data_IF_779141314699
#
_entry.id   IF_779141314699
#
_cell.length_a   1.000
_cell.length_b   1.000
_cell.length_c   1.000
_cell.angle_alpha   90.00
_cell.angle_beta   90.00
_cell.angle_gamma   90.00
#
_symmetry.space_group_name_H-M   'P 1'
#
loop_
_entity.id
_entity.type
_entity.pdbx_description
1 polymer ?
#
# COMPACT_ATOMS: atom_id res chain seq x y z
N UNK A 1 -75.83 43.81 44.99
CA UNK A 1 -74.99 44.99 45.50
C UNK A 1 -73.97 44.94 45.45
N UNK A 2 -73.46 46.18 44.93
CA UNK A 2 -71.65 46.31 43.92
C UNK A 2 -70.68 45.73 42.68
N UNK A 3 -70.90 45.89 41.54
CA UNK A 3 -69.72 46.75 41.37
C UNK A 3 -68.27 46.56 41.22
N UNK A 4 -67.16 46.81 40.83
CA UNK A 4 -66.97 46.65 39.68
C UNK A 4 -65.30 46.97 39.52
N UNK A 5 -64.92 46.77 38.74
CA UNK A 5 -63.58 47.07 37.51
C UNK A 5 -62.01 47.22 37.91
N UNK A 6 -61.20 46.06 36.99
CA UNK A 6 -59.82 46.42 36.51
C UNK A 6 -58.82 46.33 37.38
N UNK A 7 -57.91 45.79 37.03
CA UNK A 7 -56.40 45.98 36.27
C UNK A 7 -55.85 44.95 36.58
N UNK A 8 -55.03 44.09 35.66
CA UNK A 8 -54.00 44.46 34.81
C UNK A 8 -53.25 43.37 33.70
N UNK A 9 -52.87 43.69 32.67
CA UNK A 9 -52.16 43.63 31.13
C UNK A 9 -51.30 42.40 31.83
N UNK A 10 -50.89 41.36 31.07
CA UNK A 10 -50.15 40.46 31.22
C UNK A 10 -49.55 39.52 29.86
N UNK A 11 -49.11 39.49 28.55
CA UNK A 11 -49.27 38.90 27.31
C UNK A 11 -50.09 37.40 27.10
N UNK A 12 -49.97 36.93 26.20
CA UNK A 12 -50.19 36.09 25.08
C UNK A 12 -48.61 35.10 25.13
N UNK A 13 -48.79 33.65 25.84
CA UNK A 13 -47.91 32.93 24.84
C UNK A 13 -48.98 32.20 24.24
N UNK A 14 -48.88 31.95 22.73
CA UNK A 14 -49.32 30.85 21.92
C UNK A 14 -47.99 29.77 21.89
N UNK A 15 -49.40 28.91 22.28
CA UNK A 15 -48.88 27.47 22.14
C UNK A 15 -48.83 26.83 20.93
N UNK A 16 -47.38 27.01 20.48
CA UNK A 16 -46.54 26.55 19.05
C UNK A 16 -46.79 24.85 19.15
N UNK A 17 -46.99 24.13 18.22
CA UNK A 17 -47.05 22.94 18.29
C UNK A 17 -46.07 22.81 16.85
N UNK A 18 -44.65 22.48 17.35
CA UNK A 18 -43.72 22.14 17.06
C UNK A 18 -43.30 20.41 16.48
N UNK A 19 -43.56 20.37 15.34
CA UNK A 19 -43.76 19.02 14.73
C UNK A 19 -41.89 18.87 15.01
N UNK A 20 -41.84 17.58 15.02
CA UNK A 20 -40.67 16.71 14.53
C UNK A 20 -40.10 16.47 13.33
N UNK A 21 -38.37 17.42 13.44
CA UNK A 21 -37.85 17.45 12.11
C UNK A 21 -37.29 15.63 11.71
N UNK A 22 -38.00 15.31 10.63
CA UNK A 22 -37.51 14.22 10.23
C UNK A 22 -36.38 14.35 9.54
N UNK A 23 -35.76 13.34 9.41
CA UNK A 23 -33.80 12.53 9.15
C UNK A 23 -33.98 13.27 7.45
N UNK A 24 -32.84 14.05 7.04
CA UNK A 24 -32.12 13.91 6.18
C UNK A 24 -31.14 15.06 6.10
N UNK A 25 -29.92 14.40 5.54
CA UNK A 25 -28.96 15.31 6.07
C UNK A 25 -27.61 14.95 5.90
N UNK A 26 -27.00 13.98 4.96
CA UNK A 26 -25.87 13.63 4.17
C UNK A 26 -25.81 14.31 2.44
N UNK A 27 -24.78 15.55 2.93
CA UNK A 27 -24.73 15.92 1.40
C UNK A 27 -23.79 14.81 1.16
N UNK A 28 -24.02 14.17 -0.19
CA UNK A 28 -23.17 13.40 -1.16
C UNK A 28 -22.55 14.97 -1.51
N UNK A 29 -21.18 14.88 -1.25
CA UNK A 29 -20.48 15.86 -2.02
C UNK A 29 -20.02 15.35 -3.19
N UNK A 30 -20.30 15.11 -4.40
CA UNK A 30 -19.72 14.58 -5.71
C UNK A 30 -18.72 15.35 -6.08
N UNK A 31 -17.61 14.86 -5.76
CA UNK A 31 -15.97 15.54 -6.49
C UNK A 31 -16.19 15.11 -7.59
N UNK A 32 -16.26 16.16 -8.45
CA UNK A 32 -16.08 16.53 -10.34
C UNK A 32 -14.25 16.70 -9.99
N UNK A 33 -13.85 15.24 -10.35
CA UNK A 33 -12.33 14.92 -10.76
C UNK A 33 -11.82 16.25 -11.95
N UNK A 34 -11.57 17.63 -11.61
CA UNK A 34 -10.35 18.16 -12.71
C UNK A 34 -9.09 17.83 -13.00
N UNK A 35 -8.74 17.36 -14.22
CA UNK A 35 -7.53 16.93 -14.56
C UNK A 35 -6.47 17.52 -14.62
N UNK A 36 -5.67 16.98 -13.72
CA UNK A 36 -4.06 17.84 -13.54
C UNK A 36 -3.23 17.66 -15.05
N UNK A 37 -2.35 19.19 -15.21
CA UNK A 37 -1.48 18.86 -15.86
C UNK A 37 -0.19 17.52 -15.67
N UNK A 38 0.51 16.83 -16.20
CA UNK A 38 1.44 15.97 -15.70
C UNK A 38 2.45 16.94 -14.90
N UNK A 39 3.45 16.71 -14.25
CA UNK A 39 4.77 17.11 -13.82
C UNK A 39 5.58 16.81 -15.56
N UNK A 40 6.45 17.93 -15.96
CA UNK A 40 7.07 18.19 -16.75
C UNK A 40 8.16 17.49 -16.75
N UNK A 41 8.18 16.19 -16.70
CA UNK A 41 9.80 15.54 -16.97
C UNK A 41 10.40 15.58 -18.45
N UNK A 42 10.46 17.01 -18.47
CA UNK A 42 12.28 17.10 -19.91
C UNK A 42 12.06 18.48 -19.99
N UNK A 43 13.26 19.30 -20.59
CA UNK A 43 13.52 20.06 -21.77
C UNK A 43 13.97 21.33 -20.82
N UNK A 44 15.09 21.53 -20.02
CA UNK A 44 16.15 23.20 -20.27
C UNK A 44 17.41 22.11 -21.18
N UNK A 45 17.34 22.77 -22.64
CA UNK A 45 18.09 23.68 -22.99
C UNK A 45 19.55 23.61 -22.70
N UNK A 46 20.29 22.87 -24.28
CA UNK A 46 21.12 23.50 -24.39
C UNK A 46 21.15 24.98 -25.71
N UNK A 47 21.56 26.17 -25.77
CA UNK A 47 21.57 26.87 -26.53
C UNK A 47 22.40 28.42 -25.90
N UNK A 48 23.27 28.97 -26.11
CA UNK A 48 24.56 28.73 -27.03
C UNK A 48 25.31 30.10 -27.15
N UNK A 49 26.08 30.17 -28.04
CA UNK A 49 27.42 31.22 -28.53
C UNK A 49 28.40 31.49 -27.53
N UNK A 50 29.65 32.20 -27.84
CA UNK A 50 30.33 31.91 -28.79
C UNK A 50 31.37 32.36 -28.89
N UNK A 51 32.45 31.59 -29.38
CA UNK A 51 34.31 32.14 -29.23
C UNK A 51 34.96 31.15 -29.25
N UNK A 52 35.69 31.56 -30.85
CA UNK A 52 36.43 30.16 -31.32
C UNK A 52 37.76 30.38 -31.06
N UNK A 53 38.29 29.77 -32.48
CA UNK A 53 40.09 29.44 -33.11
C UNK A 53 40.76 28.32 -32.93
N UNK A 54 40.89 27.80 -34.32
CA UNK A 54 42.00 27.24 -34.62
C UNK A 54 42.85 26.41 -33.93
N UNK A 55 42.72 24.94 -34.59
CA UNK A 55 44.14 23.82 -34.74
C UNK A 55 45.16 24.15 -35.61
N UNK A 56 46.17 23.37 -35.75
CA UNK A 56 46.58 21.78 -34.92
C UNK A 56 48.01 22.05 -34.04
N UNK A 57 48.24 21.01 -33.92
CA UNK A 57 49.81 20.55 -33.40
C UNK A 57 50.12 19.34 -32.65
N UNK A 58 50.20 17.94 -33.31
CA UNK A 58 50.71 16.58 -33.33
C UNK A 58 51.57 16.26 -32.25
N UNK A 59 52.07 14.81 -32.71
CA UNK A 59 52.92 14.07 -31.99
C UNK A 59 52.26 12.97 -30.75
N UNK A 60 51.82 11.74 -30.61
CA UNK A 60 53.28 10.39 -30.72
C UNK A 60 53.28 9.98 -29.23
N UNK A 61 53.28 8.70 -29.22
CA UNK A 61 53.97 7.68 -28.42
C UNK A 61 53.71 7.40 -27.08
N UNK A 62 53.25 5.93 -27.07
CA UNK A 62 53.71 5.11 -26.04
C UNK A 62 52.51 4.53 -25.21
N UNK A 63 51.87 2.93 -24.59
CA UNK A 63 52.65 2.10 -25.00
C UNK A 63 52.05 0.77 -24.17
N UNK A 64 51.52 -0.32 -25.32
CA UNK A 64 50.89 -1.68 -24.68
C UNK A 64 52.31 -2.29 -23.39
N UNK A 65 52.04 -3.09 -22.74
CA UNK A 65 51.22 -4.57 -22.87
C UNK A 65 50.31 -5.23 -21.58
N UNK A 66 49.06 -5.86 -22.33
CA UNK A 66 48.62 -6.93 -21.28
C UNK A 66 48.80 -7.79 -20.43
N UNK A 67 48.21 -8.16 -19.39
CA UNK A 67 47.80 -10.08 -18.98
C UNK A 67 46.93 -10.13 -18.45
N UNK A 68 45.86 -10.48 -17.73
CA UNK A 68 46.22 -12.02 -18.07
C UNK A 68 44.51 -12.88 -17.80
N UNK A 69 44.48 -13.63 -18.25
CA UNK A 69 43.04 -14.38 -17.42
C UNK A 69 43.77 -16.12 -17.92
N UNK A 70 42.98 -16.31 -16.24
CA UNK A 70 43.06 -17.72 -16.04
C UNK A 70 41.74 -17.67 -14.90
N UNK A 71 40.84 -19.28 -14.86
CA UNK A 71 39.96 -18.94 -14.41
C UNK A 71 39.49 -20.13 -13.13
N UNK A 72 38.62 -20.12 -12.78
CA UNK A 72 38.10 -21.46 -11.70
C UNK A 72 36.87 -20.54 -10.45
N UNK A 73 35.98 -21.41 -10.27
CA UNK A 73 35.15 -22.83 -10.17
C UNK A 73 34.03 -22.60 -9.36
N UNK A 74 33.55 -23.92 -10.49
CA UNK A 74 32.21 -24.18 -9.70
C UNK A 74 31.68 -24.71 -8.30
N UNK A 75 31.05 -24.21 -7.43
CA UNK A 75 30.80 -24.84 -5.95
C UNK A 75 29.46 -25.31 -5.44
N UNK A 76 28.72 -25.96 -6.25
CA UNK A 76 27.38 -26.48 -5.62
C UNK A 76 27.73 -26.95 -4.07
N UNK A 77 26.79 -26.45 -3.19
CA UNK A 77 26.88 -27.18 -1.60
C UNK A 77 25.43 -27.27 -1.29
N UNK A 78 25.54 -28.71 -0.98
CA UNK A 78 24.06 -29.32 -0.60
C UNK A 78 23.88 -29.47 1.02
N UNK A 79 22.85 -29.21 1.30
CA UNK A 79 22.60 -29.34 2.79
C UNK A 79 22.51 -30.15 3.14
N UNK A 80 23.34 -30.80 3.92
CA UNK A 80 23.56 -31.60 5.07
C UNK A 80 23.25 -31.25 6.77
N UNK A 81 22.04 -32.16 6.74
CA UNK A 81 21.90 -32.37 8.10
C UNK A 81 22.88 -33.20 9.41
N UNK A 82 23.29 -32.65 10.03
CA UNK A 82 23.11 -33.39 11.65
C UNK A 82 22.84 -32.52 13.08
N UNK A 83 21.99 -34.24 13.37
CA UNK A 83 21.76 -33.98 14.48
C UNK A 83 22.45 -34.80 15.75
N UNK A 84 22.48 -34.33 17.03
CA UNK A 84 23.02 -34.52 17.93
C UNK A 84 22.32 -34.77 18.91
N UNK A 85 21.77 -35.65 19.94
CA UNK A 85 21.07 -35.51 20.94
C UNK A 85 21.65 -35.61 22.23
N UNK A 86 21.31 -34.86 22.95
CA UNK A 86 21.49 -34.72 24.60
C UNK A 86 20.58 -34.48 25.88
N UNK A 87 19.81 -35.82 26.16
CA UNK A 87 19.03 -35.93 27.21
C UNK A 87 19.23 -34.83 28.56
N UNK A 88 18.56 -34.25 29.09
CA UNK A 88 18.30 -34.35 30.50
C UNK A 88 16.89 -33.81 31.28
N UNK A 89 16.53 -34.51 32.03
CA UNK A 89 15.03 -34.56 32.80
C UNK A 89 14.85 -33.34 33.64
N UNK A 90 13.42 -33.02 32.95
CA UNK A 90 12.41 -32.25 34.26
C UNK A 90 12.84 -31.80 35.79
N UNK A 91 12.41 -30.52 35.79
CA UNK A 91 11.30 -30.38 37.17
C UNK A 91 10.26 -29.01 36.25
N UNK A 92 8.90 -29.44 36.35
CA UNK A 92 7.65 -28.96 36.81
C UNK A 92 7.36 -27.68 36.52
N UNK A 93 7.40 -26.59 35.79
CA UNK A 93 6.78 -25.73 35.39
C UNK A 93 5.69 -25.63 34.37
N UNK A 94 4.17 -25.08 34.77
CA UNK A 94 3.31 -25.37 34.32
C UNK A 94 3.17 -24.34 32.87
N UNK A 95 3.02 -25.61 31.43
CA UNK A 95 3.18 -25.04 30.37
C UNK A 95 2.71 -23.64 29.91
N UNK A 96 3.75 -22.50 30.23
CA UNK A 96 3.40 -21.55 29.35
C UNK A 96 2.97 -21.92 28.34
N UNK A 97 1.93 -21.57 27.29
CA UNK A 97 1.60 -21.94 26.18
C UNK A 97 2.68 -21.20 25.26
N UNK A 98 3.63 -22.06 24.42
CA UNK A 98 4.44 -21.77 23.67
C UNK A 98 3.69 -20.63 22.54
N UNK A 99 3.92 -19.61 22.68
CA UNK A 99 3.62 -18.87 21.69
C UNK A 99 4.00 -19.18 20.70
N UNK A 100 3.34 -19.71 19.80
CA UNK A 100 4.13 -19.91 18.11
C UNK A 100 4.01 -18.56 17.35
N UNK A 101 5.45 -18.39 16.95
CA UNK A 101 5.44 -17.16 16.13
C UNK A 101 4.32 -17.15 14.93
N UNK A 102 3.71 -16.49 14.05
CA UNK A 102 3.48 -17.01 12.88
C UNK A 102 4.98 -17.26 11.91
N UNK A 103 5.29 -18.50 11.32
CA UNK A 103 6.04 -18.94 11.13
C UNK A 103 6.33 -17.98 9.65
N UNK A 104 7.28 -18.05 9.37
CA UNK A 104 7.99 -16.36 7.64
C UNK A 104 7.38 -16.86 6.39
N UNK A 105 7.32 -18.31 6.80
CA UNK A 105 6.87 -19.00 5.89
C UNK A 105 5.63 -19.01 5.04
N UNK A 106 5.11 -18.43 6.40
CA UNK A 106 3.27 -17.81 6.33
C UNK A 106 3.32 -16.64 4.94
N UNK A 107 4.23 -16.15 4.99
CA UNK A 107 4.78 -14.84 3.60
C UNK A 107 4.79 -15.50 2.44
N UNK A 108 5.80 -16.66 2.20
CA UNK A 108 5.79 -16.86 1.33
C UNK A 108 4.34 -17.72 0.41
N UNK A 109 3.51 -17.86 0.93
CA UNK A 109 2.17 -18.53 0.87
C UNK A 109 1.04 -17.75 0.09
N UNK A 110 1.01 -17.93 -1.45
CA UNK A 110 -0.30 -17.07 -2.05
C UNK A 110 -1.62 -16.72 -1.25
N UNK A 111 -1.98 -15.37 -1.07
CA UNK A 111 -3.20 -15.06 -0.50
C UNK A 111 -4.16 -15.33 -1.48
N UNK A 112 -5.49 -15.20 -1.63
CA UNK A 112 -6.71 -15.24 -2.55
C UNK A 112 -6.64 -13.93 -3.51
N UNK A 113 -5.53 -13.09 -3.09
CA UNK A 113 -5.43 -11.75 -3.86
C UNK A 113 -4.48 -12.05 -5.10
N UNK A 114 -3.18 -12.35 -4.28
CA UNK A 114 -1.92 -12.68 -4.74
C UNK A 114 -2.15 -13.96 -5.88
N UNK A 115 -2.87 -14.98 -5.26
CA UNK A 115 -2.77 -16.00 -6.54
C UNK A 115 -2.93 -15.84 -7.55
N UNK A 116 -2.00 -16.01 -8.54
CA UNK A 116 -1.77 -16.06 -10.09
C UNK A 116 -3.01 -17.04 -10.93
N UNK A 117 -3.04 -17.82 -10.24
CA UNK A 117 -3.70 -19.25 -11.16
C UNK A 117 -3.24 -19.33 -11.99
N UNK A 118 -3.94 -20.08 -13.62
CA UNK A 118 -3.42 -19.84 -14.58
C UNK A 118 -2.16 -19.14 -15.46
N UNK A 119 -2.14 -18.41 -14.81
CA UNK A 119 -0.72 -17.39 -15.13
C UNK A 119 0.34 -17.15 -14.24
N UNK A 120 0.12 -18.18 -13.24
CA UNK A 120 1.69 -18.84 -12.44
C UNK A 120 2.98 -18.65 -13.26
N UNK A 121 3.08 -19.21 -14.56
CA UNK A 121 4.07 -20.01 -15.61
C UNK A 121 4.35 -18.17 -15.77
N UNK A 122 3.83 -17.27 -15.62
CA UNK A 122 4.61 -15.83 -16.85
C UNK A 122 5.59 -15.23 -15.22
N UNK A 123 4.70 -15.58 -14.28
CA UNK A 123 5.65 -15.04 -12.75
C UNK A 123 7.22 -15.81 -12.48
N UNK A 124 7.21 -17.17 -13.27
CA UNK A 124 8.04 -17.85 -13.15
C UNK A 124 9.05 -17.18 -13.73
N UNK A 125 8.89 -17.51 -14.96
CA UNK A 125 9.70 -17.18 -16.01
C UNK A 125 10.49 -15.20 -15.85
N UNK A 126 10.17 -14.45 -14.52
CA UNK A 126 10.15 -13.57 -14.12
C UNK A 126 11.85 -13.52 -13.49
N UNK A 127 12.81 -13.08 -13.91
CA UNK A 127 13.93 -13.26 -13.42
C UNK A 127 13.85 -12.81 -11.42
N UNK A 128 14.84 -13.53 -10.85
CA UNK A 128 15.11 -13.99 -9.51
C UNK A 128 15.51 -12.33 -8.53
N UNK A 129 15.65 -11.32 -9.48
CA UNK A 129 16.01 -10.34 -8.82
C UNK A 129 14.42 -9.62 -8.44
N UNK A 130 14.38 -8.94 -7.66
CA UNK A 130 13.58 -7.85 -7.26
C UNK A 130 13.53 -6.31 -7.98
N UNK A 131 14.68 -6.00 -8.54
CA UNK A 131 14.81 -4.97 -9.45
C UNK A 131 13.90 -5.42 -10.94
N UNK A 132 14.62 -6.37 -11.31
CA UNK A 132 13.63 -6.59 -12.57
C UNK A 132 11.78 -7.55 -12.31
N UNK A 133 11.83 -7.85 -11.43
CA UNK A 133 10.28 -8.00 -10.67
C UNK A 133 9.83 -6.79 -10.39
N UNK A 134 10.21 -5.81 -10.39
CA UNK A 134 9.36 -4.27 -9.99
C UNK A 134 9.36 -3.74 -11.56
N UNK A 135 10.66 -3.93 -12.48
CA UNK A 135 10.43 -3.39 -13.48
C UNK A 135 9.36 -4.01 -14.78
N UNK A 136 9.09 -5.58 -14.13
CA UNK A 136 8.15 -5.90 -15.14
C UNK A 136 6.52 -5.64 -14.58
N UNK A 137 6.83 -4.92 -13.17
CA UNK A 137 5.61 -4.62 -12.73
C UNK A 137 5.12 -3.34 -13.55
N UNK A 138 6.47 -2.50 -13.43
CA UNK A 138 5.86 -1.57 -14.16
C UNK A 138 5.64 -1.28 -15.70
N UNK A 139 6.41 -2.47 -16.39
CA UNK A 139 6.16 -2.55 -17.31
C UNK A 139 4.57 -3.18 -17.66
N UNK A 140 3.67 -3.26 -16.81
CA UNK A 140 2.34 -4.58 -16.93
C UNK A 140 1.29 -3.35 -16.45
N UNK A 141 1.92 -2.31 -15.33
CA UNK A 141 0.79 -1.52 -14.82
C UNK A 141 0.87 -0.65 -15.00
N UNK A 142 0.40 0.37 -15.10
CA UNK A 142 0.06 1.76 -14.86
C UNK A 142 -0.45 2.66 -13.89
N UNK A 143 0.24 3.56 -13.12
CA UNK A 143 -0.64 3.97 -12.02
C UNK A 143 -2.01 4.97 -12.87
N UNK A 144 -3.34 4.68 -12.62
CA UNK A 144 -4.30 5.33 -12.99
C UNK A 144 -4.14 6.71 -12.95
N UNK A 145 -3.88 7.50 -11.63
CA UNK A 145 -3.81 8.66 -11.57
C UNK A 145 -2.56 9.02 -12.12
N UNK A 146 -1.34 9.19 -11.56
CA UNK A 146 -0.06 9.55 -12.21
C UNK A 146 0.89 9.06 -13.35
N UNK A 147 0.31 7.96 -14.12
CA UNK A 147 0.75 8.00 -15.12
C UNK A 147 0.23 8.19 -16.37
N UNK A 148 -1.08 7.64 -16.25
CA UNK A 148 -2.10 7.63 -17.65
C UNK A 148 -3.13 8.93 -17.08
N UNK A 149 -3.74 9.23 -18.49
CA UNK A 149 -4.45 10.43 -18.77
C UNK A 149 -5.74 9.99 -18.35
N UNK A 150 -6.85 10.60 -17.92
CA UNK A 150 -8.56 10.61 -17.48
C UNK A 150 -8.41 9.37 -18.53
N UNK A 151 -9.00 8.19 -17.74
CA UNK A 151 -9.44 6.76 -18.46
C UNK A 151 -10.56 7.13 -18.75
N UNK A 152 -10.65 6.36 -20.39
CA UNK A 152 -11.87 6.12 -21.21
C UNK A 152 -12.78 5.61 -20.15
N UNK A 153 -13.99 5.57 -20.50
CA UNK A 153 -15.21 4.77 -19.17
C UNK A 153 -15.29 3.43 -19.63
N UNK A 154 -14.75 2.81 -20.71
CA UNK A 154 -14.72 1.86 -20.85
C UNK A 154 -13.43 0.77 -20.20
N UNK A 155 -12.50 1.25 -19.62
CA UNK A 155 -11.52 0.91 -19.61
C UNK A 155 -11.70 1.10 -17.81
N UNK A 156 -12.32 2.04 -17.10
CA UNK A 156 -12.09 2.31 -15.61
C UNK A 156 -12.74 1.20 -14.58
N UNK A 157 -12.84 0.12 -15.52
CA UNK A 157 -13.33 -0.99 -14.62
C UNK A 157 -11.82 -1.79 -14.42
N UNK A 158 -10.67 -1.47 -15.31
CA UNK A 158 -9.54 -1.69 -14.79
C UNK A 158 -9.11 -1.52 -13.63
N UNK A 159 -9.07 -0.46 -12.70
CA UNK A 159 -8.54 -0.16 -11.23
C UNK A 159 -8.91 -1.16 -10.49
N UNK A 160 -11.06 -1.54 -10.68
CA UNK A 160 -11.26 -2.43 -9.60
C UNK A 160 -10.85 -3.85 -10.17
N UNK A 161 -9.86 -4.37 -10.52
CA UNK A 161 -9.20 -5.49 -10.65
C UNK A 161 -8.64 -6.19 -9.68
N UNK A 162 -9.52 -6.57 -8.65
CA UNK A 162 -9.16 -7.05 -7.43
C UNK A 162 -8.00 -8.01 -7.08
N UNK A 163 -7.80 -9.37 -8.08
CA UNK A 163 -6.96 -10.34 -7.79
C UNK A 163 -5.90 -10.22 -9.04
N UNK A 164 -4.25 -10.44 -8.56
CA UNK A 164 -3.53 -10.73 -9.63
C UNK A 164 -3.64 -11.55 -10.65
N UNK A 165 -4.45 -12.47 -10.57
CA UNK A 165 -4.73 -13.31 -12.16
C UNK A 165 -5.97 -12.71 -12.67
N UNK A 166 -6.54 -11.90 -12.63
CA UNK A 166 -7.15 -11.22 -13.20
C UNK A 166 -6.58 -9.90 -13.76
N UNK A 167 -5.30 -9.66 -13.11
CA UNK A 167 -4.72 -8.20 -14.03
C UNK A 167 -3.83 -8.83 -14.82
N UNK A 168 -3.40 -10.25 -13.89
CA UNK A 168 -2.57 -10.97 -15.59
C UNK A 168 -3.09 -11.15 -17.22
N UNK A 169 -5.09 -11.34 -16.37
CA UNK A 169 -5.19 -12.33 -17.62
C UNK A 169 -5.45 -10.97 -18.30
N UNK A 170 -6.02 -10.01 -17.95
CA UNK A 170 -5.89 -8.40 -18.76
C UNK A 170 -4.44 -8.37 -19.74
N UNK A 171 -3.58 -8.41 -18.84
CA UNK A 171 -2.59 -8.21 -20.00
C UNK A 171 -2.45 -9.33 -20.41
N UNK A 172 -2.30 -9.98 -20.54
CA UNK A 172 -1.88 -11.73 -21.07
C UNK A 172 -3.10 -11.24 -22.63
N UNK A 173 -4.33 -10.93 -22.17
CA UNK A 173 -5.31 -10.70 -23.41
C UNK A 173 -5.07 -9.43 -24.43
N UNK A 174 -4.17 -8.92 -24.15
CA UNK A 174 -3.47 -7.99 -24.96
C UNK A 174 -1.76 -7.96 -25.62
N UNK A 175 -1.42 -8.50 -24.83
CA UNK A 175 0.27 -8.77 -24.68
C UNK A 175 0.26 -10.44 -24.64
N UNK A 176 0.47 -11.40 -25.83
CA UNK A 176 1.06 -12.46 -25.91
C UNK A 176 2.81 -12.23 -25.42
N UNK A 177 3.53 -11.38 -25.18
CA UNK A 177 4.89 -11.51 -24.95
C UNK A 177 5.45 -11.41 -23.89
N UNK A 178 6.52 -11.57 -23.20
CA UNK A 178 6.67 -11.78 -21.58
C UNK A 178 6.56 -10.70 -20.78
N UNK A 179 6.68 -11.43 -19.62
CA UNK A 179 6.02 -9.76 -18.56
C UNK A 179 7.53 -9.12 -18.37
N UNK A 180 8.73 -9.29 -18.71
CA UNK A 180 9.92 -9.20 -19.00
C UNK A 180 9.61 -8.02 -20.15
N UNK A 181 9.29 -8.05 -21.29
CA UNK A 181 8.68 -7.19 -22.19
C UNK A 181 7.92 -5.73 -21.55
N UNK A 182 8.33 -4.69 -20.99
CA UNK A 182 7.69 -3.32 -21.50
C UNK A 182 6.67 -3.66 -21.79
N UNK A 183 5.32 -2.93 -21.56
CA UNK A 183 4.47 -2.95 -22.49
C UNK A 183 4.32 -0.94 -22.61
N UNK A 184 3.31 -0.69 -23.74
CA UNK A 184 3.42 1.12 -23.72
C UNK A 184 2.83 1.58 -22.89
N UNK A 185 2.55 2.93 -22.53
CA UNK A 185 2.19 3.09 -21.00
C UNK A 185 0.51 3.26 -21.59
N UNK A 186 0.20 3.56 -22.71
CA UNK A 186 -1.14 3.68 -22.90
C UNK A 186 -1.84 2.40 -22.93
N UNK A 187 -1.50 0.90 -23.12
CA UNK A 187 -1.65 -0.50 -23.56
C UNK A 187 -1.41 -1.21 -22.28
N UNK A 188 -0.91 -0.67 -20.97
CA UNK A 188 -0.47 -1.17 -19.50
C UNK A 188 -1.97 -1.57 -19.07
N UNK A 189 -2.12 -2.05 -18.02
CA UNK A 189 -3.09 -2.61 -17.24
C UNK A 189 -3.57 -1.06 -15.77
N UNK A 190 -4.58 -0.45 -16.20
CA UNK A 190 -4.65 0.50 -15.02
C UNK A 190 -5.10 0.10 -13.72
N UNK A 191 -3.85 0.41 -12.86
CA UNK A 191 -4.03 0.49 -11.19
C UNK A 191 -3.42 1.43 -10.58
N UNK A 192 -3.16 1.59 -9.15
CA UNK A 192 -2.17 2.20 -8.48
C UNK A 192 -1.18 1.22 -7.59
N UNK A 193 -0.53 1.92 -7.22
CA UNK A 193 0.62 1.76 -5.67
C UNK A 193 0.26 0.26 -5.48
N UNK A 194 -1.03 -0.06 -4.83
CA UNK A 194 -1.46 -1.53 -4.84
C UNK A 194 -1.28 -2.67 -5.58
N UNK A 195 -1.64 -1.95 -6.60
CA UNK A 195 -1.33 -3.50 -7.67
C UNK A 195 0.01 -3.88 -8.38
N UNK A 196 0.93 -2.93 -8.42
CA UNK A 196 1.88 -2.75 -8.31
C UNK A 196 2.64 -3.82 -7.41
N UNK A 197 2.41 -2.84 -5.81
CA UNK A 197 2.61 -4.04 -4.95
C UNK A 197 2.37 -5.49 -4.93
N UNK A 198 0.64 -5.93 -5.36
CA UNK A 198 0.59 -6.93 -5.18
C UNK A 198 1.45 -7.89 -6.18
N UNK A 199 1.60 -7.29 -7.36
CA UNK A 199 1.85 -7.85 -8.36
C UNK A 199 3.61 -9.24 -8.01
N UNK A 200 4.31 -7.77 -7.80
CA UNK A 200 5.54 -8.36 -6.87
C UNK A 200 5.68 -8.83 -5.80
N UNK A 201 4.84 -8.45 -4.62
CA UNK A 201 4.11 -10.24 -4.02
C UNK A 201 4.34 -11.24 -4.55
N UNK A 202 3.06 -11.47 -5.14
CA UNK A 202 2.26 -11.93 -6.33
C UNK A 202 3.97 -12.96 -6.60
N UNK A 203 4.54 -12.45 -7.38
CA UNK A 203 6.19 -12.88 -8.00
C UNK A 203 6.70 -13.57 -6.82
N UNK A 204 7.20 -12.35 -6.19
CA UNK A 204 8.28 -13.23 -5.09
C UNK A 204 7.75 -14.49 -4.48
N UNK A 205 6.14 -14.32 -3.44
CA UNK A 205 5.46 -15.63 -3.10
C UNK A 205 5.62 -16.83 -4.58
N UNK A 206 5.31 -17.02 -5.62
CA UNK A 206 5.37 -18.00 -6.73
C UNK A 206 7.15 -18.53 -6.33
N UNK A 207 7.70 -17.97 -6.23
CA UNK A 207 9.47 -18.12 -5.96
C UNK A 207 9.74 -18.62 -4.67
N UNK A 208 8.76 -18.50 -3.64
CA UNK A 208 9.09 -18.97 -2.28
C UNK A 208 9.39 -17.85 -1.88
N UNK A 209 9.66 -16.93 -1.86
CA UNK A 209 9.96 -15.71 -0.75
C UNK A 209 8.94 -15.17 -0.07
N UNK A 210 9.52 -15.04 1.03
CA UNK A 210 8.27 -14.55 1.95
C UNK A 210 7.98 -13.04 1.07
N UNK A 211 6.76 -12.29 1.30
CA UNK A 211 6.32 -11.16 0.93
C UNK A 211 5.25 -10.98 1.61
N UNK A 212 5.31 -9.24 1.72
CA UNK A 212 3.81 -9.10 2.36
C UNK A 212 3.54 -7.44 1.53
N UNK A 213 2.53 -7.13 1.50
CA UNK A 213 2.25 -5.35 1.12
C UNK A 213 2.47 -4.70 2.34
N UNK A 214 2.89 -3.36 2.30
CA UNK A 214 2.67 -2.00 3.75
C UNK A 214 2.21 -0.81 3.20
N UNK A 215 0.75 -0.68 3.48
CA UNK A 215 0.03 0.54 3.85
C UNK A 215 1.12 1.68 4.88
N UNK A 216 1.10 2.70 3.72
CA UNK A 216 1.58 3.78 4.84
C UNK A 216 1.17 4.90 3.67
N UNK A 217 2.40 5.79 3.74
CA UNK A 217 2.38 7.53 3.30
C UNK A 217 4.14 7.67 2.99
N UNK A 218 3.88 8.42 2.31
CA UNK A 218 5.17 8.86 1.55
C UNK A 218 5.40 10.56 0.89
N UNK A 219 6.42 11.09 1.29
CA UNK A 219 6.96 12.30 1.47
C UNK A 219 7.92 12.55 0.27
N UNK A 220 8.26 12.14 -0.45
CA UNK A 220 8.88 12.25 -1.74
C UNK A 220 8.57 12.38 -2.88
N UNK A 221 6.71 12.59 -3.20
CA UNK A 221 6.17 12.45 -4.29
C UNK A 221 6.02 14.01 -4.11
N UNK A 222 5.90 14.83 -2.57
CA UNK A 222 5.77 16.03 -2.43
C UNK A 222 6.60 16.50 -1.49
N UNK A 223 7.24 18.35 -0.81
CA UNK A 223 8.14 18.17 -0.23
C UNK A 223 7.08 18.63 1.41
N UNK A 224 5.82 18.50 1.07
CA UNK A 224 5.31 19.15 2.35
C UNK A 224 4.05 17.89 2.52
N UNK A 225 3.40 17.18 1.41
CA UNK A 225 2.35 16.51 1.32
C UNK A 225 2.72 15.00 1.53
N UNK A 226 1.64 14.21 2.27
CA UNK A 226 2.33 12.51 2.87
C UNK A 226 1.72 11.69 1.91
N UNK A 227 1.54 11.23 0.40
CA UNK A 227 0.28 10.74 -0.72
C UNK A 227 0.22 9.38 0.40
N UNK A 228 -0.84 8.89 0.20
CA UNK A 228 -1.14 7.32 0.37
C UNK A 228 -0.16 6.35 -0.35
N UNK A 229 0.13 5.70 -0.23
CA UNK A 229 0.76 4.44 -1.01
C UNK A 229 0.68 3.36 -0.28
N UNK A 230 1.47 2.29 -0.73
CA UNK A 230 1.41 0.66 -0.95
C UNK A 230 3.13 0.21 -1.88
N UNK A 231 3.88 -0.38 -0.49
CA UNK A 231 5.01 -1.04 -1.02
C UNK A 231 5.17 -2.02 -0.90
N UNK A 232 5.87 -3.15 -1.12
CA UNK A 232 6.97 -4.50 -0.58
C UNK A 232 6.99 -4.70 0.62
N UNK A 233 7.10 -5.30 1.02
CA UNK A 233 8.27 -5.90 2.11
C UNK A 233 8.46 -7.40 1.69
N UNK A 234 9.73 -7.58 1.31
CA UNK A 234 10.40 -8.93 1.30
C UNK A 234 11.34 -9.29 2.25
N UNK A 235 11.34 -10.81 2.17
CA UNK A 235 12.38 -11.29 3.29
C UNK A 235 13.33 -11.31 2.78
N UNK A 236 15.04 -10.98 2.71
CA UNK A 236 16.24 -11.25 1.91
C UNK A 236 16.77 -12.41 2.24
N UNK A 237 16.42 -13.15 3.19
CA UNK A 237 17.35 -14.45 3.94
C UNK A 237 17.61 -13.84 5.51
N UNK A 238 17.67 -12.82 5.53
CA UNK A 238 18.28 -11.98 6.70
C UNK A 238 17.12 -10.97 7.85
N UNK A 239 16.34 -10.26 6.90
CA UNK A 239 15.63 -9.01 7.09
C UNK A 239 14.43 -8.99 6.20
N UNK A 240 13.39 -7.89 6.59
CA UNK A 240 12.95 -7.79 5.95
C UNK A 240 13.09 -6.20 4.96
N UNK A 241 13.16 -6.10 4.24
CA UNK A 241 13.64 -5.26 3.10
C UNK A 241 12.65 -4.52 2.54
N UNK A 242 12.53 -3.50 2.14
CA UNK A 242 11.14 -2.75 1.81
C UNK A 242 11.71 -1.85 0.69
N UNK A 243 10.59 -2.30 -0.56
CA UNK A 243 10.79 -1.83 -2.20
C UNK A 243 9.36 -1.12 -2.24
N UNK A 244 9.69 -0.27 -2.95
CA UNK A 244 8.86 0.73 -3.73
C UNK A 244 8.80 -0.05 -5.14
N UNK A 245 7.46 -0.70 -5.82
CA UNK A 245 7.46 -1.02 -6.97
C UNK A 245 7.44 -0.16 -8.25
N UNK A 246 7.07 0.68 -7.89
CA UNK A 246 6.88 2.24 -8.65
C UNK A 246 7.51 3.53 -8.99
N UNK A 247 9.05 2.90 -8.16
CA UNK A 247 10.08 3.91 -8.34
C UNK A 247 11.05 3.28 -9.68
N UNK A 248 11.98 3.78 -9.82
CA UNK A 248 12.73 3.02 -10.83
C UNK A 248 14.53 3.74 -9.79
N UNK A 249 15.44 2.86 -10.06
CA UNK A 249 16.62 2.74 -8.89
C UNK A 249 17.61 4.35 -8.74
N UNK A 250 17.38 4.52 -9.97
CA UNK A 250 18.38 6.08 -10.07
C UNK A 250 18.08 7.57 -10.20
N UNK A 251 16.99 8.16 -9.63
CA UNK A 251 16.09 9.22 -9.94
C UNK A 251 15.81 9.51 -8.39
N UNK A 252 16.40 9.22 -7.59
CA UNK A 252 15.77 9.04 -6.12
C UNK A 252 17.41 9.49 -4.74
N UNK A 253 17.01 10.12 -4.21
CA UNK A 253 17.90 10.01 -3.08
C UNK A 253 18.22 8.96 -1.77
N UNK A 254 17.92 7.52 -2.35
CA UNK A 254 17.48 6.96 -1.43
C UNK A 254 17.32 5.68 -2.48
N UNK A 255 17.89 4.53 -1.72
CA UNK A 255 17.59 3.29 -2.64
C UNK A 255 15.85 2.69 -3.03
N UNK A 256 15.10 2.88 -3.59
CA UNK A 256 13.48 2.56 -3.77
C UNK A 256 13.47 0.92 -3.43
N UNK A 257 14.48 -0.06 -3.41
CA UNK A 257 14.66 -1.42 -3.72
C UNK A 257 14.89 -1.39 -2.07
N UNK A 258 15.34 -1.06 -0.84
CA UNK A 258 15.66 -0.91 -0.18
C UNK A 258 15.53 0.27 0.78
N UNK A 259 14.09 0.65 1.23
CA UNK A 259 13.55 2.18 1.43
C UNK A 259 14.48 2.04 2.80
N UNK A 260 14.49 3.29 3.67
CA UNK A 260 14.76 3.80 4.48
C UNK A 260 13.44 3.46 5.91
N UNK A 261 14.19 3.04 6.98
CA UNK A 261 12.78 2.99 7.70
C UNK A 261 13.48 3.61 9.03
N UNK A 262 12.41 3.66 10.01
CA UNK A 262 12.36 4.67 11.15
C UNK A 262 12.09 5.82 11.33
N UNK A 263 12.65 6.69 12.13
CA UNK A 263 11.88 8.31 11.94
C UNK A 263 12.52 9.42 10.94
N UNK A 264 12.11 9.65 10.48
CA UNK A 264 12.55 10.61 9.17
C UNK A 264 12.46 9.49 7.93
N UNK A 265 12.32 8.46 8.06
CA UNK A 265 12.27 7.57 6.69
C UNK A 265 11.32 8.12 5.29
N UNK A 266 11.28 7.70 3.97
CA UNK A 266 10.78 8.66 3.01
C UNK A 266 8.92 7.76 3.12
N UNK A 267 8.91 6.69 3.23
CA UNK A 267 8.05 5.73 4.01
C UNK A 267 7.86 5.70 4.97
N UNK A 268 6.36 6.43 5.71
CA UNK A 268 6.23 5.85 7.32
C UNK A 268 4.68 5.18 7.35
N UNK A 269 4.48 3.91 7.97
CA UNK A 269 3.59 3.40 7.44
C UNK A 269 2.20 4.23 8.67
N UNK A 270 0.99 3.37 8.21
CA UNK A 270 -0.42 3.97 8.95
C UNK A 270 -0.25 4.04 10.33
N UNK A 271 0.50 3.03 10.89
CA UNK A 271 0.60 3.00 12.32
C UNK A 271 1.52 4.08 13.00
N UNK A 272 2.35 4.42 12.71
CA UNK A 272 3.74 5.15 12.64
C UNK A 272 2.80 6.59 12.81
N UNK A 273 1.92 6.74 11.57
CA UNK A 273 1.17 8.08 11.78
C UNK A 273 0.48 8.19 12.43
N UNK A 274 -0.76 7.31 12.81
CA UNK A 274 -1.96 7.30 13.55
C UNK A 274 -1.15 7.55 14.71
N UNK A 275 -0.48 6.99 16.15
CA UNK A 275 0.13 6.89 16.90
C UNK A 275 1.06 8.17 17.00
N UNK A 276 1.69 8.69 15.82
CA UNK A 276 2.47 10.43 16.20
C UNK A 276 1.26 11.32 16.08
N UNK A 277 0.31 11.37 15.50
CA UNK A 277 -1.25 11.85 15.13
C UNK A 277 -1.18 11.78 17.16
N UNK A 278 -2.03 10.72 17.24
CA UNK A 278 -2.24 10.49 18.80
C UNK A 278 -1.38 11.18 20.10
N UNK A 279 -0.50 11.12 19.66
CA UNK A 279 0.74 11.70 20.49
C UNK A 279 0.84 13.18 20.36
N UNK A 280 0.47 13.93 19.63
CA UNK A 280 0.30 15.46 19.12
C UNK A 280 1.57 15.71 18.32
N UNK A 281 2.48 14.56 18.06
CA UNK A 281 3.84 14.40 17.01
C UNK A 281 3.35 15.32 15.39
N UNK A 282 2.46 14.16 15.08
CA UNK A 282 2.15 14.30 13.44
C UNK A 282 0.77 15.23 13.18
N UNK A 283 0.59 15.79 12.06
CA UNK A 283 -0.27 16.62 11.61
C UNK A 283 -0.63 15.85 10.67
N UNK A 284 -1.96 14.87 11.31
CA UNK A 284 -2.51 14.32 9.89
C UNK A 284 -3.24 14.95 9.18
N UNK A 285 -3.21 15.95 9.56
CA UNK A 285 -4.51 16.61 7.86
C UNK A 285 -3.46 16.60 6.90
N UNK A 286 -1.86 16.61 7.06
CA UNK A 286 -0.87 16.43 5.41
C UNK A 286 -0.97 15.30 5.49
N UNK A 287 -1.58 14.09 5.64
CA UNK A 287 -1.64 12.65 4.90
C UNK A 287 -2.67 12.41 4.17
N UNK A 288 -2.95 12.12 3.11
CA UNK A 288 -4.23 11.39 2.09
C UNK A 288 -3.69 11.52 0.82
N UNK A 289 -4.52 11.30 0.33
CA UNK A 289 -4.53 10.84 -1.65
C UNK A 289 -3.79 12.24 -2.62
N UNK A 290 -3.92 13.04 -1.80
CA UNK A 290 -3.40 14.63 -2.57
C UNK A 290 -3.71 15.62 -1.90
N UNK A 291 -2.92 16.42 -2.01
CA UNK A 291 -3.46 18.03 -1.50
C UNK A 291 -4.80 18.56 -1.43
N UNK A 292 -5.71 18.62 -0.68
CA UNK A 292 -7.14 19.35 -0.83
C UNK A 292 -7.85 18.15 -0.87
N UNK A 293 -7.71 16.88 -1.14
CA UNK A 293 -8.59 16.05 -1.19
C UNK A 293 -9.34 15.77 -0.29
N UNK A 294 -10.87 15.03 -0.23
CA UNK A 294 -11.34 14.92 0.74
C UNK A 294 -10.92 13.37 1.73
N UNK A 295 -10.03 12.65 1.25
CA UNK A 295 -9.64 11.44 1.07
C UNK A 295 -8.14 11.61 2.03
N UNK A 296 -8.34 12.63 2.84
CA UNK A 296 -7.20 12.79 3.83
C UNK A 296 -7.36 13.25 5.37
N UNK A 297 -6.66 13.08 6.11
CA UNK A 297 -6.50 13.45 7.94
C UNK A 297 -6.68 12.25 8.49
N UNK A 298 -6.98 12.69 9.76
CA UNK A 298 -7.27 12.06 11.10
C UNK A 298 -7.90 10.55 10.44
N UNK A 299 -9.40 10.69 10.17
CA UNK A 299 -10.35 9.78 9.91
C UNK A 299 -9.48 8.89 8.64
N UNK A 300 -8.89 9.50 7.47
CA UNK A 300 -8.68 8.53 7.06
C UNK A 300 -7.11 7.55 7.32
N UNK A 301 -6.09 8.50 8.07
CA UNK A 301 -4.97 7.67 8.57
C UNK A 301 -5.36 6.51 9.61
N UNK A 302 -7.03 6.92 10.39
CA UNK A 302 -7.39 5.94 10.80
C UNK A 302 -7.45 4.35 10.37
N UNK A 303 -8.44 5.06 9.34
CA UNK A 303 -8.82 3.62 8.32
C UNK A 303 -7.69 2.85 7.71
N UNK A 304 -6.63 3.80 7.39
CA UNK A 304 -5.25 3.20 6.91
C UNK A 304 -4.55 1.94 7.80
N UNK A 305 -4.87 2.25 8.79
CA UNK A 305 -4.22 1.60 10.01
C UNK A 305 -4.70 0.10 9.84
N UNK A 306 -6.07 0.18 9.62
CA UNK A 306 -7.20 -0.96 9.39
C UNK A 306 -6.95 -1.92 7.90
N UNK A 307 -6.40 -1.12 7.19
CA UNK A 307 -5.61 -1.40 5.61
C UNK A 307 -4.70 -2.09 6.14
N UNK A 308 -4.06 -1.34 6.98
CA UNK A 308 -2.42 -2.12 7.35
C UNK A 308 -2.29 -3.57 7.83
N UNK A 309 -3.39 -3.84 9.03
CA UNK A 309 -3.86 -5.24 9.49
C UNK A 309 -4.32 -6.13 8.08
N UNK A 310 -4.97 -5.99 7.25
CA UNK A 310 -5.54 -6.48 6.18
C UNK A 310 -3.98 -6.91 5.49
N UNK A 311 -3.86 -6.15 4.91
CA UNK A 311 -2.41 -6.68 3.97
C UNK A 311 -1.45 -7.02 4.36
N UNK A 312 -1.19 -7.05 5.97
CA UNK A 312 -0.10 -7.78 6.53
C UNK A 312 -0.66 -9.00 7.00
N UNK A 313 -2.03 -9.55 6.58
CA UNK A 313 -2.70 -11.12 6.98
C UNK A 313 -3.02 -11.64 5.88
N UNK A 314 -2.78 -10.66 4.48
CA UNK A 314 -3.18 -11.77 3.29
C UNK A 314 -4.94 -11.25 2.71
N UNK A 315 -4.97 -9.77 3.37
CA UNK A 315 -6.06 -9.19 2.57
C UNK A 315 -5.79 -7.73 1.74
N UNK A 316 -4.95 -8.49 0.82
CA UNK A 316 -4.21 -7.23 -0.01
C UNK A 316 -5.66 -6.13 -0.90
N UNK A 317 -6.85 -5.56 -0.08
CA UNK A 317 -7.90 -5.26 -0.50
C UNK A 317 -7.08 -3.97 -1.00
N UNK A 318 -8.74 -3.55 -1.91
CA UNK A 318 -8.39 -2.08 -2.83
C UNK A 318 -8.38 -0.65 -2.00
N UNK A 319 -8.22 0.24 -2.23
CA UNK A 319 -7.76 1.08 -1.22
C UNK A 319 -9.03 2.40 -1.15
N UNK A 320 -10.14 1.54 -1.78
CA UNK A 320 -11.49 2.57 -1.82
C UNK A 320 -12.40 1.48 -1.36
N UNK A 321 -12.31 0.31 -0.90
CA UNK A 321 -12.55 -0.41 -0.18
C UNK A 321 -13.22 -0.30 1.33
N UNK A 322 -14.45 -0.36 1.86
CA UNK A 322 -15.12 -0.02 3.06
C UNK A 322 -15.63 -1.29 3.47
N UNK A 323 -14.98 -1.57 4.90
CA UNK A 323 -15.47 -2.62 5.66
C UNK A 323 -15.34 -2.24 7.31
N UNK A 324 -15.97 -2.26 8.42
CA UNK A 324 -15.62 -2.36 9.63
C UNK A 324 -15.12 -0.87 10.13
N UNK A 325 -14.30 -1.08 11.14
CA UNK A 325 -13.37 -0.09 11.31
C UNK A 325 -12.80 0.86 10.57
N UNK A 326 -12.66 0.46 8.77
CA UNK A 326 -11.69 0.84 7.46
C UNK A 326 -12.47 2.56 7.22
N UNK A 327 -14.00 1.96 7.30
CA UNK A 327 -14.96 3.49 7.31
C UNK A 327 -15.82 3.68 8.53
N UNK A 328 -17.30 3.88 7.83
CA UNK A 328 -17.64 4.27 8.94
C UNK A 328 -18.81 3.88 9.73
N UNK A 329 -18.79 2.27 9.19
CA UNK A 329 -19.91 1.05 10.10
C UNK A 329 -19.65 1.62 11.93
N UNK A 330 -18.79 1.25 12.13
CA UNK A 330 -17.99 1.45 13.68
C UNK A 330 -18.36 3.16 14.21
N UNK A 331 -18.76 3.28 15.04
CA UNK A 331 -18.88 4.82 16.18
C UNK A 331 -17.33 5.02 16.31
N UNK A 332 -17.24 6.57 15.84
CA UNK A 332 -16.09 6.62 15.97
C UNK A 332 -14.98 6.83 16.91
N UNK A 333 -15.54 6.88 18.22
CA UNK A 333 -14.88 6.99 19.56
C UNK A 333 -14.39 5.03 20.06
N UNK A 334 -15.41 4.19 19.61
CA UNK A 334 -14.63 2.94 19.39
C UNK A 334 -13.87 2.71 18.45
N UNK A 335 -14.45 3.11 17.27
CA UNK A 335 -12.97 2.74 15.69
C UNK A 335 -11.65 3.05 16.26
N UNK A 336 -11.54 4.95 17.19
CA UNK A 336 -10.39 5.31 17.42
C UNK A 336 -9.58 4.31 18.59
N UNK A 337 -10.31 3.67 19.68
CA UNK A 337 -10.01 3.01 21.22
C UNK A 337 -9.44 1.85 20.08
N UNK A 338 -10.03 0.78 19.63
CA UNK A 338 -9.70 -0.31 18.93
C UNK A 338 -8.40 -0.03 17.78
N UNK A 339 -7.85 1.44 16.89
CA UNK A 339 -7.06 1.37 16.13
C UNK A 339 -5.41 2.43 17.04
N UNK A 340 -6.12 2.78 18.16
CA UNK A 340 -4.78 2.48 19.15
C UNK A 340 -4.38 1.92 19.66
N UNK A 341 -5.10 0.55 19.98
CA UNK A 341 -4.47 -0.71 19.90
C UNK A 341 -3.96 -1.60 19.46
N UNK A 342 -4.74 -1.87 17.79
CA UNK A 342 -4.04 -1.96 16.65
C UNK A 342 -2.44 -1.41 16.55
N UNK A 343 -2.86 -0.16 16.21
CA UNK A 343 -1.47 0.54 15.86
C UNK A 343 -0.34 -0.05 16.91
N UNK A 344 -0.49 0.30 18.25
CA UNK A 344 0.43 -0.42 19.20
C UNK A 344 1.18 -2.06 18.90
N UNK A 345 0.15 -2.62 18.43
CA UNK A 345 0.49 -4.03 18.33
C UNK A 345 1.24 -4.42 16.71
N UNK A 346 1.03 -3.46 15.75
CA UNK A 346 1.87 -3.35 14.50
C UNK A 346 2.99 -2.78 14.72
N UNK A 347 3.19 -1.89 15.19
CA UNK A 347 4.60 -0.79 16.00
C UNK A 347 5.53 -2.38 16.89
N UNK A 348 4.91 -2.89 17.88
CA UNK A 348 5.88 -3.65 18.52
C UNK A 348 5.95 -5.19 18.05
N UNK A 349 4.97 -5.69 16.67
CA UNK A 349 5.33 -6.54 16.33
C UNK A 349 6.24 -6.17 15.12
N UNK A 350 6.38 -5.26 14.40
CA UNK A 350 7.43 -4.68 13.61
C UNK A 350 8.94 -4.75 14.59
N UNK A 351 9.17 -3.97 15.51
CA UNK A 351 9.80 -4.48 16.18
C UNK A 351 10.13 -5.82 17.09
N UNK A 352 9.59 -6.86 16.53
CA UNK A 352 10.23 -7.94 16.33
C UNK A 352 9.60 -8.97 17.78
N UNK A 353 8.46 -7.72 18.42
CA UNK A 353 7.60 -8.57 19.40
C UNK A 353 6.77 -9.85 18.87
N UNK A 354 7.43 -10.93 19.29
CA UNK A 354 6.52 -12.17 18.89
C UNK A 354 4.77 -12.17 18.99
N UNK A 355 4.61 -11.57 20.49
CA UNK A 355 3.24 -12.02 21.66
C UNK A 355 2.32 -11.06 20.98
N UNK A 356 3.21 -9.62 20.12
CA UNK A 356 2.42 -8.68 19.71
C UNK A 356 1.65 -9.21 17.97
N UNK A 357 2.39 -9.82 17.26
CA UNK A 357 2.55 -10.59 15.84
C UNK A 357 0.81 -11.52 16.18
N UNK A 358 1.47 -12.22 16.92
CA UNK A 358 0.60 -13.06 18.03
C UNK A 358 -1.26 -13.01 18.12
N UNK A 359 -1.18 -11.97 18.84
CA UNK A 359 -2.28 -11.17 19.22
C UNK A 359 -2.70 -10.42 17.91
N UNK A 360 -2.10 -9.61 17.50
CA UNK A 360 -2.40 -8.99 16.15
C UNK A 360 -3.24 -9.84 15.39
N UNK A 361 -2.50 -10.81 15.23
CA UNK A 361 -3.22 -12.04 14.11
C UNK A 361 -4.68 -12.81 14.78
N UNK A 362 -4.41 -12.32 15.98
CA UNK A 362 -5.76 -13.47 16.66
C UNK A 362 -7.41 -12.55 16.71
N UNK A 363 -6.71 -11.36 17.05
CA UNK A 363 -7.58 -10.28 16.63
C UNK A 363 -8.22 -9.81 15.07
N UNK A 364 -7.32 -9.93 14.55
CA UNK A 364 -7.40 -9.76 12.45
C UNK A 364 -8.66 -10.94 12.53
N UNK A 365 -8.66 -12.12 12.72
CA UNK A 365 -9.01 -13.22 12.57
C UNK A 365 -10.55 -13.13 13.20
N UNK A 366 -10.98 -12.68 14.25
CA UNK A 366 -12.10 -13.19 15.10
C UNK A 366 -12.89 -11.22 15.24
N UNK A 367 -12.01 -10.20 15.19
CA UNK A 367 -12.90 -8.69 15.06
C UNK A 367 -13.68 -8.55 13.98
N UNK A 368 -15.04 -8.88 14.15
CA UNK A 368 -15.49 -8.64 12.31
C UNK A 368 -15.03 -6.69 11.83
N UNK A 369 -15.08 -6.30 13.00
CA UNK A 369 -14.46 -4.25 12.78
C UNK A 369 -12.92 -4.45 11.84
N UNK A 370 -12.34 -5.31 12.05
CA UNK A 370 -11.02 -6.14 11.40
C UNK A 370 -10.83 -6.44 10.49
N UNK A 371 -11.35 -7.71 10.37
CA UNK A 371 -11.79 -8.30 9.14
C UNK A 371 -12.56 -8.39 8.28
N UNK A 372 -12.31 -8.27 6.87
CA UNK A 372 -13.21 -7.84 5.52
C UNK A 372 -14.75 -8.92 5.63
N UNK A 373 -14.20 -10.01 5.89
CA UNK A 373 -15.26 -11.22 6.03
C UNK A 373 -15.38 -11.54 4.47
N UNK A 374 -16.92 -11.23 4.18
CA UNK A 374 -17.03 -12.07 3.14
C UNK A 374 -17.44 -10.99 2.07
N UNK A 375 -18.05 -9.52 2.34
CA UNK A 375 -18.45 -8.75 1.76
C UNK A 375 -17.81 -7.51 2.18
N UNK A 376 -17.29 -6.71 1.39
CA UNK A 376 -16.93 -5.23 1.27
C UNK A 376 -18.11 -4.14 0.28
N UNK A 377 -18.00 -2.93 0.86
CA UNK A 377 -18.64 -2.08 -0.33
C UNK A 377 -17.18 -1.54 -1.17
N UNK A 378 -17.25 -1.57 -2.39
CA UNK A 378 -16.40 -1.07 -3.42
C UNK A 378 -17.01 0.51 -3.40
N UNK A 379 -16.08 1.40 -3.15
CA UNK A 379 -16.58 2.74 -3.76
C UNK A 379 -15.90 2.98 -5.06
N UNK A 380 -15.83 4.21 -5.65
CA UNK A 380 -14.98 4.61 -7.00
C UNK A 380 -14.57 5.43 -7.19
N UNK A 381 -13.06 5.42 -7.48
CA UNK A 381 -12.30 6.23 -7.57
C UNK A 381 -12.67 7.44 -8.68
N UNK A 382 -13.98 6.60 -9.85
CA UNK A 382 -14.27 7.56 -10.79
C UNK A 382 -15.14 8.38 -10.41
N UNK A 383 -15.69 8.10 -9.63
CA UNK A 383 -17.19 9.00 -8.90
C UNK A 383 -18.44 7.78 -9.19
N UNK A 384 -18.35 6.79 -9.77
CA UNK A 384 -19.31 6.00 -9.62
C UNK A 384 -20.44 5.30 -8.51
N UNK A 385 -21.31 4.98 -8.41
CA UNK A 385 -22.05 3.63 -7.27
C UNK A 385 -21.50 3.52 -6.97
N UNK A 386 -21.85 3.20 -5.22
CA UNK A 386 -21.32 2.05 -4.26
C UNK A 386 -21.37 0.50 -4.59
N UNK A 387 -20.84 -0.30 -5.01
CA UNK A 387 -20.87 -1.36 -5.34
C UNK A 387 -20.76 -2.98 -4.15
N UNK A 388 -21.46 -3.78 -3.65
CA UNK A 388 -21.52 -4.25 -2.83
C UNK A 388 -20.57 -5.50 -3.53
N UNK A 389 -19.32 -6.11 -2.93
CA UNK A 389 -18.95 -6.93 -3.59
C UNK A 389 -18.33 -8.46 -2.54
N UNK A 390 -18.69 -9.30 -3.15
CA UNK A 390 -18.48 -10.65 -2.25
C UNK A 390 -16.96 -11.20 -3.36
N UNK A 391 -16.41 -11.27 -1.97
CA UNK A 391 -14.95 -11.43 -2.12
C UNK A 391 -14.55 -12.75 -2.47
N UNK A 392 -15.68 -13.70 -2.61
CA UNK A 392 -15.11 -15.33 -2.45
C UNK A 392 -15.75 -15.21 -4.11
N UNK A 393 -16.52 -14.28 -4.95
CA UNK A 393 -16.78 -14.72 -6.16
C UNK A 393 -15.55 -13.79 -7.05
N UNK A 394 -14.38 -14.92 -7.16
CA UNK A 394 -13.58 -14.53 -7.90
C UNK A 394 -13.02 -14.66 -9.57
#
# INVERSE_FOLDING_TARGET
MRRRRRSTRGCSSTIRTSRAPTSAGLLRRRATLRSWPAPGLRERALTGAEGGQDVPGDQQVGGRPASEVVPCREGRQRWGSTAEDSSAVDTARTPRRRWRVLPLERFAVHSAYSDPGAFAHRLRELPDDVDAVCAAARGAIAHYRAELPDLPEERRHEVDLRWLARTLALDAQRHPEPLTVARPLEQRVAGCCRDHALFVVGALREKGVPARSRVGFVDYFSPVYHHDHVVVEHHDGERWVRTDPELDGDAWPFDPRDLPTGAGAPFVTAAEVWSGYRAGQVDASLFGVFPGSPFAGPEFVRGYVVFEVAHRFGDELLLWDDWGAAGDTVRPGEAHALVDEVAELLLRSDGGDAGAEEELAARYRQDERLHPGRWVVQHSPYGGDDVRVDLQAR
#
